data_IF_259661329490
#
_entry.id   IF_259661329490
#
_cell.length_a   1.000
_cell.length_b   1.000
_cell.length_c   1.000
_cell.angle_alpha   90.00
_cell.angle_beta   90.00
_cell.angle_gamma   90.00
#
_symmetry.space_group_name_H-M   'P 1'
#
loop_
_entity.id
_entity.type
_entity.pdbx_description
1 polymer ?
#
# COMPACT_ATOMS: atom_id res chain seq x y z
N UNK A 1 -1.38 7.28 22.74
CA UNK A 1 -0.83 7.59 21.51
C UNK A 1 -2.43 6.88 20.94
N UNK A 2 -3.11 7.79 20.04
CA UNK A 2 -4.68 6.82 19.25
C UNK A 2 -3.77 6.05 18.81
N UNK A 3 -2.80 5.71 18.05
CA UNK A 3 -2.29 4.67 16.87
C UNK A 3 -2.55 3.06 18.08
N UNK A 4 -2.20 3.60 18.92
CA UNK A 4 -2.01 1.78 19.69
C UNK A 4 -3.04 1.07 20.02
N UNK A 5 -4.65 1.84 20.17
CA UNK A 5 -5.39 1.31 20.38
C UNK A 5 -6.25 0.82 19.15
N UNK A 6 -5.64 1.56 17.74
CA UNK A 6 -6.14 1.44 16.49
C UNK A 6 -5.61 0.19 16.40
N UNK A 7 -3.94 -0.11 16.61
CA UNK A 7 -3.27 -1.30 16.15
C UNK A 7 -3.65 -2.21 16.57
N UNK A 8 -4.04 -2.20 18.14
CA UNK A 8 -4.57 -3.92 18.71
C UNK A 8 -6.34 -3.89 18.40
N UNK A 9 -6.93 -3.09 17.72
CA UNK A 9 -7.83 -3.03 17.17
C UNK A 9 -8.23 -4.01 15.67
N UNK A 10 -7.10 -3.55 14.80
CA UNK A 10 -6.92 -3.93 13.76
C UNK A 10 -5.88 -5.70 13.39
N UNK A 11 -5.62 -6.38 14.76
CA UNK A 11 -5.03 -7.34 14.78
C UNK A 11 -6.64 -8.54 14.47
N UNK A 12 -7.18 -8.24 14.68
CA UNK A 12 -8.55 -9.16 13.96
C UNK A 12 -8.46 -9.11 12.27
N UNK A 13 -8.82 -9.87 11.59
CA UNK A 13 -8.78 -9.69 10.13
C UNK A 13 -10.24 -9.30 10.10
N UNK A 14 -11.30 -9.36 10.42
CA UNK A 14 -12.74 -8.85 10.74
C UNK A 14 -12.82 -7.45 10.81
N UNK A 15 -11.58 -7.20 11.79
CA UNK A 15 -11.42 -5.52 12.04
C UNK A 15 -10.79 -4.87 10.91
N UNK A 16 -9.98 -5.43 10.52
CA UNK A 16 -8.76 -4.94 9.51
C UNK A 16 -9.68 -4.29 8.16
N UNK A 17 -10.80 -5.86 7.66
CA UNK A 17 -11.08 -5.26 6.65
C UNK A 17 -12.37 -4.54 6.80
N UNK A 18 -12.83 -4.79 7.30
CA UNK A 18 -13.81 -3.19 8.37
C UNK A 18 -13.69 -2.33 8.13
N UNK A 19 -11.92 -1.91 8.72
CA UNK A 19 -11.75 -0.23 8.30
C UNK A 19 -11.42 -0.40 7.01
N UNK A 20 -10.88 -1.23 6.44
CA UNK A 20 -10.22 -1.01 4.89
C UNK A 20 -11.44 -0.56 3.56
N UNK A 21 -13.02 -1.57 4.01
CA UNK A 21 -13.94 -1.25 3.67
C UNK A 21 -14.62 -0.21 3.66
N UNK A 22 -15.52 0.40 2.65
CA UNK A 22 -16.95 1.20 2.81
C UNK A 22 -17.48 0.26 3.65
N UNK A 23 -18.17 1.52 4.95
CA UNK A 23 -19.02 1.16 5.65
C UNK A 23 -20.73 1.12 4.56
N UNK A 24 -21.00 1.94 3.82
CA UNK A 24 -22.39 2.28 3.29
C UNK A 24 -22.30 2.10 1.87
N UNK A 25 -23.30 1.79 1.18
CA UNK A 25 -23.50 1.57 0.19
C UNK A 25 -23.91 2.87 -0.98
N UNK A 26 -23.20 3.81 -0.06
CA UNK A 26 -23.69 5.51 -1.33
C UNK A 26 -22.38 5.61 -1.64
N UNK A 27 -22.13 6.90 -2.56
CA UNK A 27 -21.51 6.82 -3.71
C UNK A 27 -19.93 7.72 -3.21
N UNK A 28 -19.82 8.17 -1.56
CA UNK A 28 -19.37 9.30 -0.99
C UNK A 28 -18.27 8.64 -0.04
N UNK A 29 -18.41 7.26 0.25
CA UNK A 29 -17.64 6.84 1.54
C UNK A 29 -16.48 6.49 1.06
N UNK A 30 -15.54 7.56 1.72
CA UNK A 30 -14.14 7.22 2.31
C UNK A 30 -14.27 6.50 3.35
N UNK A 31 -13.35 4.95 3.36
CA UNK A 31 -12.77 4.59 4.38
C UNK A 31 -12.71 4.75 5.58
N UNK A 32 -12.63 4.12 6.69
CA UNK A 32 -11.98 5.08 8.13
C UNK A 32 -10.32 4.69 7.75
N UNK A 33 -9.88 3.86 7.55
CA UNK A 33 -8.57 3.94 6.67
C UNK A 33 -8.18 5.23 5.88
N UNK A 34 -9.07 5.93 4.76
CA UNK A 34 -8.84 6.90 4.11
C UNK A 34 -9.07 7.94 4.66
N UNK A 35 -9.73 8.49 5.57
CA UNK A 35 -9.69 9.35 6.28
C UNK A 35 -8.59 9.68 6.64
N UNK A 36 -8.46 8.50 7.79
CA UNK A 36 -7.38 8.71 9.26
C UNK A 36 -6.36 8.90 8.09
N UNK A 37 -5.51 8.35 6.83
CA UNK A 37 -4.82 9.23 6.03
C UNK A 37 -4.68 10.58 5.48
N UNK A 38 -5.65 10.76 6.00
CA UNK A 38 -5.96 12.38 5.57
C UNK A 38 -5.26 13.61 6.41
N UNK A 39 -5.37 12.93 7.81
CA UNK A 39 -4.37 13.49 9.10
C UNK A 39 -3.20 13.17 9.38
N UNK A 40 -2.58 14.26 8.85
CA UNK A 40 -1.06 14.92 9.25
C UNK A 40 -0.18 13.92 10.27
N UNK A 41 -0.38 14.26 11.16
CA UNK A 41 0.11 14.11 13.00
C UNK A 41 -0.19 12.36 12.64
N UNK A 42 -0.97 11.43 12.19
CA UNK A 42 -1.14 9.94 12.05
C UNK A 42 -0.90 9.34 10.91
N UNK A 43 -0.64 10.01 9.49
CA UNK A 43 -0.79 9.76 8.77
C UNK A 43 0.42 8.70 8.18
N UNK A 44 2.05 8.90 8.79
CA UNK A 44 3.39 8.24 8.75
C UNK A 44 3.25 6.82 9.41
N UNK A 45 2.68 7.12 11.14
CA UNK A 45 2.37 5.81 12.07
C UNK A 45 1.18 4.77 11.40
N UNK A 46 0.08 5.57 10.84
CA UNK A 46 -0.62 4.46 10.21
C UNK A 46 -0.05 3.66 8.77
N UNK A 47 0.65 4.46 7.67
CA UNK A 47 1.08 3.85 6.72
C UNK A 47 2.15 3.08 6.98
N UNK A 48 3.01 3.37 8.06
CA UNK A 48 3.98 1.79 8.45
C UNK A 48 3.24 1.03 8.90
N UNK A 49 2.16 1.46 9.76
CA UNK A 49 1.50 -0.09 10.47
C UNK A 49 0.77 -0.75 9.26
N UNK A 50 0.23 -0.46 8.60
CA UNK A 50 -0.60 -0.96 6.92
C UNK A 50 0.69 -1.79 6.20
N UNK A 51 2.05 -0.96 5.81
CA UNK A 51 2.89 -1.73 5.08
C UNK A 51 3.64 -2.63 5.75
N UNK A 52 3.74 -2.60 7.03
CA UNK A 52 3.45 -4.32 8.55
C UNK A 52 2.69 -4.85 8.37
N UNK A 53 1.49 -5.08 8.21
CA UNK A 53 0.44 -5.78 8.40
C UNK A 53 0.48 -7.02 7.00
N UNK A 54 0.69 -5.94 5.80
CA UNK A 54 1.27 -6.40 4.44
C UNK A 54 1.21 -7.69 3.98
N UNK A 55 2.53 -7.68 4.69
CA UNK A 55 3.04 -10.04 4.53
C UNK A 55 1.71 -10.65 4.93
N UNK A 56 1.70 -10.22 6.11
CA UNK A 56 0.77 -11.49 6.66
C UNK A 56 -0.25 -11.73 5.60
N UNK A 57 -0.66 -10.85 4.56
CA UNK A 57 -1.98 -11.38 3.60
C UNK A 57 -1.28 -12.05 2.28
N UNK A 58 0.40 -11.94 2.10
CA UNK A 58 0.64 -12.62 1.08
C UNK A 58 0.48 -13.79 0.57
N UNK A 59 0.04 -15.05 1.34
CA UNK A 59 -0.84 -16.17 0.51
C UNK A 59 -1.88 -16.10 0.02
N UNK A 60 -2.65 -15.17 -0.17
CA UNK A 60 -3.86 -15.03 -0.66
C UNK A 60 -3.98 -15.51 -2.09
N UNK A 61 -4.98 -16.52 -2.00
CA UNK A 61 -5.08 -16.86 -3.54
C UNK A 61 -6.04 -16.25 -4.81
N UNK A 62 -4.27 -16.11 -6.06
CA UNK A 62 -4.89 -15.01 -7.08
C UNK A 62 -6.31 -15.31 -7.76
N UNK A 63 -6.97 -14.16 -7.91
CA UNK A 63 -8.71 -14.34 -8.45
C UNK A 63 -10.04 -14.35 -7.25
N UNK A 64 -9.48 -13.99 -6.27
CA UNK A 64 -10.41 -13.36 -5.35
C UNK A 64 -10.82 -11.97 -5.86
N UNK A 65 -11.81 -11.50 -5.22
CA UNK A 65 -12.23 -9.92 -5.63
C UNK A 65 -11.51 -8.84 -4.67
N UNK A 66 -11.16 -7.43 -5.23
CA UNK A 66 -10.35 -6.60 -4.62
C UNK A 66 -11.11 -6.60 -3.17
N UNK A 67 -12.30 -6.63 -3.05
CA UNK A 67 -13.04 -6.57 -1.41
C UNK A 67 -12.46 -7.72 -0.25
N UNK A 68 -12.09 -8.65 -1.31
CA UNK A 68 -11.37 -10.32 -0.13
C UNK A 68 -10.23 -10.25 -0.38
N UNK A 69 -8.92 -8.78 -0.83
CA UNK A 69 -7.87 -9.25 -1.17
C UNK A 69 -7.03 -8.15 -0.31
N UNK A 70 -6.75 -8.34 0.89
CA UNK A 70 -6.37 -7.34 1.86
C UNK A 70 -5.43 -6.57 1.59
N UNK A 71 -4.18 -7.46 1.02
CA UNK A 71 -3.33 -6.73 0.98
C UNK A 71 -3.23 -5.72 -0.63
N UNK A 72 -4.40 -6.04 -1.60
CA UNK A 72 -4.78 -5.30 -2.47
C UNK A 72 -5.21 -4.15 -1.65
N UNK A 73 -6.22 -4.33 -0.61
CA UNK A 73 -7.15 -2.94 -0.64
C UNK A 73 -5.87 -1.96 0.09
N UNK A 74 -5.02 -2.65 1.06
CA UNK A 74 -3.94 -1.66 1.55
C UNK A 74 -3.50 -0.75 0.55
N UNK A 75 -2.80 -1.32 -0.06
CA UNK A 75 -2.30 -1.04 -1.39
C UNK A 75 -2.96 0.77 -2.08
N UNK A 76 -4.31 -0.29 -2.22
CA UNK A 76 -5.09 0.82 -2.87
C UNK A 76 -6.00 1.98 -2.03
N UNK A 77 -5.85 2.15 -0.67
CA UNK A 77 -5.27 3.06 0.16
C UNK A 77 -4.13 4.29 0.23
N UNK A 78 -3.26 3.76 -0.35
CA UNK A 78 -2.38 4.88 -0.62
C UNK A 78 -2.50 5.53 -2.02
N UNK A 79 -3.00 5.03 -2.99
CA UNK A 79 -2.76 5.83 -3.85
C UNK A 79 -3.91 6.73 -3.96
N UNK A 80 -3.54 8.41 -4.92
CA UNK A 80 -4.22 9.64 -4.86
C UNK A 80 -3.91 9.93 -3.68
N UNK A 81 -3.32 10.15 -2.83
CA UNK A 81 -3.33 11.07 -1.71
C UNK A 81 -3.20 12.47 -1.83
N UNK A 82 -3.85 13.37 -0.98
CA UNK A 82 -3.89 14.82 -1.49
C UNK A 82 -2.09 15.17 -0.88
N UNK A 83 -1.71 14.61 -0.01
CA UNK A 83 -0.13 15.04 0.39
C UNK A 83 0.17 13.65 1.10
N UNK A 84 1.67 13.39 1.03
CA UNK A 84 2.39 12.45 2.04
C UNK A 84 3.21 13.18 3.03
N UNK A 85 3.21 12.72 4.36
CA UNK A 85 3.61 12.97 5.50
C UNK A 85 5.20 11.99 5.18
N UNK A 86 6.36 13.24 5.15
CA UNK A 86 7.71 12.35 4.79
C UNK A 86 7.84 11.34 3.94
N UNK A 87 7.54 11.92 2.63
CA UNK A 87 7.28 10.41 1.17
C UNK A 87 8.97 9.83 1.37
N UNK A 88 9.93 9.84 1.56
CA UNK A 88 11.26 9.79 1.70
C UNK A 88 10.98 8.18 2.70
N UNK A 89 10.53 8.39 3.78
CA UNK A 89 10.91 7.29 5.06
C UNK A 89 9.34 6.12 4.54
N UNK A 90 8.43 6.62 4.19
CA UNK A 90 7.02 6.04 3.16
C UNK A 90 7.82 5.33 2.31
N UNK A 91 8.48 6.14 1.11
CA UNK A 91 8.75 5.24 0.13
C UNK A 91 9.70 3.88 0.26
N UNK A 92 11.31 4.09 1.07
CA UNK A 92 11.88 3.43 2.11
C UNK A 92 10.98 2.03 2.21
N UNK A 93 9.94 2.49 3.02
CA UNK A 93 9.19 1.27 3.66
C UNK A 93 8.50 0.29 2.91
N UNK A 94 8.17 1.12 1.51
CA UNK A 94 7.19 0.51 0.36
C UNK A 94 7.88 -0.24 -0.53
N UNK A 95 9.15 0.19 -0.84
CA UNK A 95 10.13 -0.39 -1.27
C UNK A 95 10.31 -1.92 -1.09
N UNK A 96 10.89 -1.71 0.87
CA UNK A 96 10.89 -2.58 1.42
C UNK A 96 10.16 -3.96 1.48
N UNK A 97 9.09 -3.82 1.30
CA UNK A 97 7.62 -4.75 1.53
C UNK A 97 7.68 -5.34 -0.20
N UNK A 98 8.00 -4.31 -1.23
CA UNK A 98 8.10 -4.53 -2.73
C UNK A 98 8.78 -5.84 -3.12
N UNK A 99 10.56 -5.61 -2.32
CA UNK A 99 11.11 -6.64 -2.17
C UNK A 99 11.26 -8.08 -1.92
N UNK A 100 10.29 -8.09 -0.59
CA UNK A 100 9.59 -9.46 -0.51
C UNK A 100 8.21 -10.08 -0.68
N UNK A 101 7.40 -8.83 -1.52
CA UNK A 101 6.33 -9.58 -1.89
C UNK A 101 6.02 -10.61 -3.05
N UNK A 102 4.95 -11.26 -3.42
CA UNK A 102 4.45 -12.06 -4.27
C UNK A 102 4.73 -11.34 -5.73
N UNK A 103 5.01 -12.07 -6.50
CA UNK A 103 5.17 -11.78 -8.12
C UNK A 103 4.11 -11.24 -8.25
N UNK A 104 2.48 -11.11 -8.18
CA UNK A 104 1.32 -10.93 -8.83
C UNK A 104 1.21 -9.85 -8.25
N UNK A 105 1.31 -9.42 -6.98
CA UNK A 105 1.20 -7.83 -5.98
C UNK A 105 2.21 -7.24 -6.20
N UNK A 106 3.44 -7.79 -6.43
CA UNK A 106 4.65 -7.16 -7.16
C UNK A 106 4.85 -6.04 -7.94
N UNK A 107 3.91 -6.79 -9.27
CA UNK A 107 3.53 -6.40 -10.66
C UNK A 107 2.60 -5.10 -10.30
N UNK A 108 1.42 -5.67 -9.32
CA UNK A 108 0.31 -4.57 -9.11
C UNK A 108 1.26 -3.10 -8.20
N UNK A 109 1.55 -3.39 -7.45
CA UNK A 109 2.47 -2.00 -6.97
C UNK A 109 3.21 -1.17 -7.54
N UNK A 110 3.81 -2.17 -8.35
CA UNK A 110 5.26 -1.21 -9.55
C UNK A 110 3.98 -0.54 -10.34
N UNK A 111 3.06 -0.97 -10.91
CA UNK A 111 2.09 -0.69 -12.01
C UNK A 111 0.96 0.63 -11.47
N UNK A 112 1.00 0.70 -9.98
CA UNK A 112 0.19 2.18 -8.95
C UNK A 112 1.42 2.56 -8.86
N UNK A 113 3.18 2.58 -8.57
CA UNK A 113 4.41 3.57 -8.16
C UNK A 113 3.37 5.38 -8.18
N UNK A 114 3.34 5.25 -9.66
CA UNK A 114 3.35 7.18 -9.99
C UNK A 114 1.42 7.67 -9.31
N UNK A 115 0.54 6.54 -8.85
CA UNK A 115 -0.29 7.06 -8.27
C UNK A 115 0.02 7.26 -6.88
N UNK A 116 0.76 6.21 -5.97
CA UNK A 116 1.17 5.85 -4.83
C UNK A 116 2.04 7.32 -4.32
N UNK A 117 3.22 6.89 -5.03
CA UNK A 117 4.29 8.41 -4.89
C UNK A 117 4.46 9.62 -5.17
N UNK A 118 3.34 9.73 -6.46
CA UNK A 118 3.06 11.22 -7.20
C UNK A 118 4.74 11.38 -8.13
N UNK A 119 4.95 12.74 -7.50
CA UNK A 119 6.36 13.50 -8.33
C UNK A 119 7.34 13.19 -6.64
N UNK A 120 6.97 12.78 -6.29
CA UNK A 120 8.04 12.62 -5.27
C UNK A 120 8.91 11.12 -5.20
N UNK A 121 10.17 11.16 -4.59
CA UNK A 121 11.06 10.62 -5.09
C UNK A 121 11.21 9.70 -6.03
N UNK A 122 11.19 10.01 -7.50
CA UNK A 122 11.46 9.44 -8.36
C UNK A 122 12.97 8.40 -8.93
N UNK A 123 13.91 9.05 -7.96
CA UNK A 123 15.03 8.81 -7.94
C UNK A 123 15.65 7.24 -7.18
N UNK A 124 15.04 7.79 -6.04
CA UNK A 124 14.88 6.37 -4.61
C UNK A 124 14.09 5.26 -5.07
N UNK A 125 13.17 5.20 -6.41
CA UNK A 125 11.86 4.28 -7.17
C UNK A 125 13.02 3.91 -8.21
N UNK A 126 13.46 4.28 -9.24
CA UNK A 126 13.79 4.06 -10.19
C UNK A 126 15.57 2.99 -9.70
N UNK A 127 16.02 3.96 -8.68
CA UNK A 127 17.04 3.00 -7.99
C UNK A 127 16.87 1.39 -7.42
N UNK A 128 15.74 1.46 -7.24
CA UNK A 128 15.31 0.26 -6.32
C UNK A 128 14.50 -0.78 -7.57
N UNK A 129 13.86 -0.12 -8.65
CA UNK A 129 13.55 -0.86 -9.47
C UNK A 129 14.50 -1.26 -10.56
N UNK A 130 15.67 -0.82 -10.74
CA UNK A 130 16.74 -0.92 -11.63
C UNK A 130 17.57 -2.38 -10.71
N UNK A 131 17.30 -2.30 -9.54
CA UNK A 131 18.07 -3.34 -8.57
C UNK A 131 17.04 -4.63 -9.13
N UNK A 132 15.69 -4.18 -8.70
CA UNK A 132 15.01 -5.44 -8.76
C UNK A 132 15.12 -6.30 -10.51
N UNK A 133 14.38 -5.15 -11.41
CA UNK A 133 15.36 -5.63 -13.16
C UNK A 133 16.47 -6.26 -13.17
N UNK A 134 17.51 -6.20 -12.38
CA UNK A 134 18.38 -6.83 -12.58
C UNK A 134 18.64 -8.37 -11.75
N UNK A 135 17.78 -8.32 -11.05
CA UNK A 135 17.31 -10.12 -10.21
C UNK A 135 16.09 -10.42 -11.24
N UNK A 136 15.71 -10.27 -11.40
CA UNK A 136 13.93 -10.43 -11.51
C UNK A 136 13.81 -9.78 -13.17
N UNK A 137 13.53 -10.98 -14.29
CA UNK A 137 13.35 -10.40 -15.37
C UNK A 137 11.45 -10.05 -15.71
N UNK A 138 10.74 -10.81 -14.67
CA UNK A 138 9.42 -11.18 -14.58
C UNK A 138 8.56 -9.98 -14.10
N UNK A 139 9.38 -8.73 -13.42
CA UNK A 139 9.10 -7.49 -13.60
C UNK A 139 9.46 -6.47 -14.32
N UNK A 140 9.71 -6.58 -15.42
CA UNK A 140 10.08 -5.69 -16.80
C UNK A 140 8.99 -5.02 -17.38
N UNK A 141 7.93 -5.98 -17.51
CA UNK A 141 6.79 -5.43 -18.06
C UNK A 141 6.00 -4.43 -17.36
N UNK A 142 6.03 -4.30 -15.72
CA UNK A 142 5.15 -3.32 -15.06
C UNK A 142 5.93 -2.59 -15.07
N UNK A 143 7.49 -2.55 -15.14
CA UNK A 143 8.13 -1.37 -14.69
C UNK A 143 7.96 0.03 -15.95
N UNK A 144 8.36 -1.13 -16.88
CA UNK A 144 8.15 0.09 -17.85
C UNK A 144 6.74 0.65 -18.40
N UNK A 145 5.72 -0.22 -18.07
CA UNK A 145 4.25 0.19 -18.20
C UNK A 145 4.43 1.15 -17.02
N UNK A 146 4.76 1.79 -15.99
CA UNK A 146 4.60 2.44 -14.87
C UNK A 146 5.22 3.72 -14.98
N UNK A 147 6.00 3.99 -16.15
CA UNK A 147 6.77 4.99 -16.25
C UNK A 147 6.35 6.03 -17.66
#
# INVERSE_FOLDING_TARGET
LPIIGFSSYIQSPSNLRRVLSSSSTTKRDETLVRNLLLVSPIQLDLQEMLLEKLPEYFDVVTGCSLEEDVARLIINHFRWLDFIVNPDVFTDKLMQVLSICPLHLKKEIIGSLPEIIGDHNCRAVIDSLEKMLQEDSAVVVPVLDSF
#
